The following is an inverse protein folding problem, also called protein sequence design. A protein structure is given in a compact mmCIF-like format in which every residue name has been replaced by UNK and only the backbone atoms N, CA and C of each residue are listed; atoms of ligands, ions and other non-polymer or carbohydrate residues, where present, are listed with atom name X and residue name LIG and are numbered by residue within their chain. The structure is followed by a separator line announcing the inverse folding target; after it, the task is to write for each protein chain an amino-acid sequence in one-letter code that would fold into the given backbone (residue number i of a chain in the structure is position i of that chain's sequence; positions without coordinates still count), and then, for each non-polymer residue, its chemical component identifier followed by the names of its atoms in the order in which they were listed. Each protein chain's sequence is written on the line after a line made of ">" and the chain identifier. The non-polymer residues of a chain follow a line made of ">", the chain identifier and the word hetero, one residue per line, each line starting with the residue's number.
data_IF_462847054092
#
_entry.id   IF_462847054092
#
_cell.length_a   1.000
_cell.length_b   1.000
_cell.length_c   1.000
_cell.angle_alpha   90.00
_cell.angle_beta   90.00
_cell.angle_gamma   90.00
#
_symmetry.space_group_name_H-M   'P 1'
#
loop_
_entity.id
_entity.type
_entity.pdbx_description
1 polymer ?
#
# COMPACT_ATOMS: atom_id res chain seq x y z
N UNK A 1 -5.50 -22.46 9.81
CA UNK A 1 -3.91 -21.36 9.51
C UNK A 1 -4.16 -20.42 10.17
N UNK A 2 -3.64 -20.03 11.26
CA UNK A 2 -3.92 -19.06 12.11
C UNK A 2 -3.54 -17.76 11.66
N UNK A 3 -4.54 -16.69 11.27
CA UNK A 3 -3.92 -15.46 11.15
C UNK A 3 -2.81 -14.82 11.74
N UNK A 4 -1.78 -14.67 11.91
CA UNK A 4 -1.29 -13.95 12.83
C UNK A 4 -1.51 -12.06 12.46
N UNK A 5 -2.30 -11.13 13.42
CA UNK A 5 -2.20 -9.92 13.11
C UNK A 5 -0.69 -9.05 12.93
N UNK A 6 -0.06 -9.67 13.13
CA UNK A 6 1.48 -8.34 12.44
C UNK A 6 2.24 -9.33 11.36
N UNK A 7 1.35 -10.60 10.78
CA UNK A 7 1.53 -10.55 9.18
C UNK A 7 0.49 -10.74 8.11
N UNK A 8 0.90 -9.57 7.30
CA UNK A 8 0.29 -9.52 5.90
C UNK A 8 -0.25 -10.47 5.27
N UNK A 9 -1.68 -10.52 4.84
CA UNK A 9 -2.40 -11.31 4.53
C UNK A 9 -1.92 -11.57 3.03
N UNK A 10 -1.65 -12.65 1.99
CA UNK A 10 -0.89 -12.57 0.82
C UNK A 10 -1.78 -11.52 -0.08
N UNK A 11 -3.35 -11.75 -0.16
CA UNK A 11 -4.09 -10.24 -0.72
C UNK A 11 -3.23 -9.49 -0.50
N UNK A 12 -2.95 -8.56 0.68
CA UNK A 12 -2.01 -7.38 1.36
C UNK A 12 -1.03 -7.31 0.56
N UNK A 13 -0.16 -8.61 0.42
CA UNK A 13 1.26 -8.25 -0.22
C UNK A 13 0.74 -8.15 -1.94
N UNK A 14 0.35 -9.06 -2.44
CA UNK A 14 -0.28 -8.93 -3.72
C UNK A 14 -0.84 -6.67 -3.85
N UNK A 15 -1.75 -6.29 -3.34
CA UNK A 15 -1.83 -5.21 -3.34
C UNK A 15 -0.60 -4.16 -3.50
N UNK A 16 0.14 -3.89 -2.61
CA UNK A 16 1.13 -3.66 -2.22
C UNK A 16 2.46 -3.63 -3.15
N UNK A 17 2.03 -4.97 -4.02
CA UNK A 17 3.32 -5.22 -4.68
C UNK A 17 2.43 -4.23 -6.28
N UNK A 18 1.52 -4.30 -6.56
CA UNK A 18 0.85 -3.98 -7.88
C UNK A 18 1.00 -2.45 -7.38
N UNK A 19 1.29 -1.93 -5.93
CA UNK A 19 1.30 -0.19 -6.15
C UNK A 19 3.01 -0.06 -6.28
N UNK A 20 3.66 -0.82 -5.86
CA UNK A 20 5.05 -0.44 -6.00
C UNK A 20 5.56 -0.58 -7.70
N UNK A 21 4.83 -2.06 -8.20
CA UNK A 21 4.62 -1.78 -9.62
C UNK A 21 4.75 -0.58 -10.32
N UNK A 22 3.49 -0.02 -9.80
CA UNK A 22 2.92 1.20 -10.71
C UNK A 22 4.04 2.21 -10.67
N UNK A 23 4.69 2.51 -8.98
CA UNK A 23 5.43 3.30 -9.07
C UNK A 23 6.98 3.35 -9.82
N UNK A 24 7.43 2.39 -10.14
CA UNK A 24 8.22 1.75 -10.67
C UNK A 24 8.71 3.23 -11.62
N UNK A 25 7.92 2.95 -12.96
CA UNK A 25 8.47 4.07 -13.74
C UNK A 25 8.30 5.15 -13.27
N UNK A 26 7.91 5.93 -12.34
CA UNK A 26 8.61 7.10 -11.96
C UNK A 26 9.60 7.89 -10.92
N UNK A 27 10.11 6.18 -10.49
CA UNK A 27 10.89 6.27 -9.40
C UNK A 27 10.39 6.64 -8.02
N UNK A 28 8.88 6.33 -8.11
CA UNK A 28 8.15 6.85 -6.79
C UNK A 28 7.95 5.76 -5.71
N UNK A 29 8.76 4.56 -5.62
CA UNK A 29 8.52 3.30 -4.52
C UNK A 29 9.03 3.94 -3.47
N UNK A 30 9.48 4.62 -3.02
CA UNK A 30 9.83 4.34 -1.58
C UNK A 30 8.41 6.03 -1.10
N UNK A 31 8.23 7.42 -2.10
CA UNK A 31 7.46 7.41 -1.67
C UNK A 31 5.81 6.97 -1.51
N UNK A 32 5.58 6.54 -2.61
CA UNK A 32 4.99 5.13 -2.32
C UNK A 32 4.55 4.61 -1.36
N UNK A 33 5.90 4.02 -0.75
CA UNK A 33 5.68 2.83 0.54
C UNK A 33 5.50 4.22 2.06
N UNK A 34 6.38 5.52 1.79
CA UNK A 34 5.49 5.93 2.95
C UNK A 34 4.50 6.32 2.96
N UNK A 35 4.06 6.78 2.01
CA UNK A 35 2.41 7.24 1.90
C UNK A 35 1.52 6.16 2.66
N UNK A 36 1.76 4.82 2.24
CA UNK A 36 1.32 3.53 2.60
C UNK A 36 1.25 3.63 4.03
N UNK A 37 2.78 3.31 4.82
CA UNK A 37 2.93 3.43 6.12
C UNK A 37 1.98 4.58 6.67
N UNK A 38 2.25 5.86 6.24
CA UNK A 38 1.66 7.04 7.20
C UNK A 38 -0.07 6.67 7.20
N UNK A 39 -0.93 6.09 5.87
CA UNK A 39 -2.27 5.60 6.26
C UNK A 39 -2.52 4.68 6.82
N UNK A 40 -2.04 3.93 7.00
CA UNK A 40 -1.96 2.99 7.83
C UNK A 40 -1.60 3.09 9.28
N UNK A 41 -0.70 3.77 9.87
CA UNK A 41 -0.42 4.35 11.11
C UNK A 41 -1.47 5.02 11.42
N UNK A 42 -2.28 6.23 10.57
CA UNK A 42 -2.81 7.16 10.84
C UNK A 42 -4.46 6.07 11.22
N UNK A 43 -4.54 5.47 10.28
CA UNK A 43 -6.24 4.87 10.05
C UNK A 43 -5.86 3.37 10.25
N UNK A 44 -5.28 2.66 11.23
CA UNK A 44 -5.51 1.34 11.52
C UNK A 44 -6.04 0.58 11.00
N UNK A 45 -7.53 0.88 11.42
CA UNK A 45 -8.79 -0.21 10.83
C UNK A 45 -8.95 0.13 9.61
N UNK A 46 -8.25 0.74 8.60
CA UNK A 46 -9.01 0.67 7.36
C UNK A 46 -8.30 -0.48 6.40
N UNK A 47 -9.10 -0.97 5.35
CA UNK A 47 -8.49 -2.38 4.92
C UNK A 47 -7.56 -1.74 4.24
N UNK A 48 -6.50 -2.31 3.28
CA UNK A 48 -5.05 -2.06 2.76
C UNK A 48 -5.52 -1.84 1.04
N UNK A 49 -6.62 -2.24 0.74
CA UNK A 49 -7.49 -1.75 -0.74
C UNK A 49 -7.30 -0.31 -0.27
N UNK A 50 -7.78 0.43 0.99
CA UNK A 50 -8.18 1.69 0.67
C UNK A 50 -6.78 2.39 0.68
N UNK A 51 -6.04 1.76 1.83
CA UNK A 51 -4.69 2.30 2.22
C UNK A 51 -4.09 2.17 0.89
N UNK A 52 -3.67 1.59 0.09
CA UNK A 52 -2.76 0.96 -1.30
C UNK A 52 -3.56 2.39 -1.88
N UNK A 53 -5.04 2.68 -2.47
CA UNK A 53 -5.87 2.96 -3.17
C UNK A 53 -5.28 4.99 -3.03
N UNK A 54 -5.68 4.92 -1.50
CA UNK A 54 -5.12 6.81 -0.89
C UNK A 54 -3.60 6.65 -1.76
N UNK A 55 -2.41 5.97 -0.98
CA UNK A 55 -0.89 5.64 -1.68
C UNK A 55 -0.61 6.43 -3.11
N UNK A 56 -1.81 5.34 -3.65
CA UNK A 56 -1.52 5.22 -5.42
C UNK A 56 -2.13 6.85 -5.86
N UNK A 57 -2.88 7.53 -5.21
CA UNK A 57 -3.95 8.73 -5.59
C UNK A 57 -2.82 9.94 -4.87
N UNK A 58 -2.11 9.89 -4.14
CA UNK A 58 -1.23 10.96 -3.45
C UNK A 58 -0.01 10.97 -4.48
N UNK A 59 -0.02 10.10 -5.44
CA UNK A 59 1.49 10.21 -6.28
C UNK A 59 0.52 9.83 -7.41
N UNK A 60 -0.80 10.22 -7.66
CA UNK A 60 -0.86 10.03 -9.53
C UNK A 60 -0.44 8.89 -10.05
N UNK A 61 -0.39 7.84 -9.47
CA UNK A 61 -0.33 6.43 -9.73
C UNK A 61 -1.09 5.60 -10.54
N UNK A 62 -2.46 5.74 -10.36
CA UNK A 62 -3.48 4.83 -10.86
C UNK A 62 -4.27 5.46 -12.24
N UNK A 63 -3.00 5.58 -13.13
CA UNK A 63 -3.63 5.92 -14.41
C UNK A 63 -3.35 4.93 -15.35
#
# INVERSE_FOLDING_TARGET
>A
MKTDPNNPRPHDIQLIAQGLDKAKPWGLQAEFTWSLATHMATYPSDPMEMAVQVAMDDWDLDH
#
